data_IF_304328858536
#
_entry.id   IF_304328858536
#
_cell.length_a   1.000
_cell.length_b   1.000
_cell.length_c   1.000
_cell.angle_alpha   90.00
_cell.angle_beta   90.00
_cell.angle_gamma   90.00
#
_symmetry.space_group_name_H-M   'P 1'
#
loop_
_entity.id
_entity.type
_entity.pdbx_description
1 polymer ?
#
# COMPACT_ATOMS: atom_id res chain seq x y z
N UNK A 1 -11.66 7.48 -0.51
CA UNK A 1 -12.66 8.54 -1.32
C UNK A 1 -13.59 7.93 -1.89
N UNK A 2 -14.01 6.71 -2.67
CA UNK A 2 -15.57 6.77 -2.99
C UNK A 2 -16.31 6.34 -1.75
N UNK A 3 -16.49 6.03 -0.45
CA UNK A 3 -16.79 5.33 0.84
C UNK A 3 -17.16 7.30 1.73
N UNK A 4 -16.18 8.28 1.29
CA UNK A 4 -16.64 9.08 1.76
C UNK A 4 -17.76 10.47 1.55
N UNK A 5 -17.84 10.24 -0.16
CA UNK A 5 -18.77 10.49 -1.18
C UNK A 5 -19.67 10.16 -1.17
N UNK A 6 -19.78 9.08 -0.98
CA UNK A 6 -20.93 8.48 -0.69
C UNK A 6 -21.51 8.76 0.36
N UNK A 7 -21.04 8.87 2.03
CA UNK A 7 -21.28 9.19 2.78
C UNK A 7 -22.02 10.63 2.94
N UNK A 8 -21.46 11.41 2.37
CA UNK A 8 -21.81 12.94 2.56
C UNK A 8 -22.88 13.33 1.34
N UNK A 9 -23.51 12.29 0.70
CA UNK A 9 -24.30 12.15 -0.18
C UNK A 9 -25.64 11.72 0.39
N UNK A 10 -25.27 10.73 1.41
CA UNK A 10 -26.44 9.78 1.82
C UNK A 10 -27.08 10.75 3.16
N UNK A 11 -25.63 10.98 3.73
CA UNK A 11 -26.34 11.43 5.21
C UNK A 11 -25.45 12.64 6.18
N UNK A 12 -23.80 12.84 5.30
CA UNK A 12 -23.04 13.82 6.20
C UNK A 12 -23.58 15.43 6.39
N UNK A 13 -24.51 15.49 4.79
CA UNK A 13 -24.99 16.65 4.99
C UNK A 13 -25.84 17.15 6.42
N UNK A 14 -26.96 16.19 6.57
CA UNK A 14 -27.73 16.14 7.77
C UNK A 14 -27.32 16.30 8.97
N UNK A 15 -25.84 16.88 9.25
CA UNK A 15 -25.32 17.10 10.46
C UNK A 15 -25.17 18.19 10.33
N UNK A 16 -25.13 19.09 9.21
CA UNK A 16 -25.03 20.29 9.17
C UNK A 16 -23.83 20.88 9.72
N UNK A 17 -22.66 20.51 8.73
CA UNK A 17 -21.34 20.66 9.06
C UNK A 17 -20.60 22.23 8.84
N UNK A 18 -20.32 22.65 9.69
CA UNK A 18 -19.46 23.73 9.47
C UNK A 18 -18.00 23.74 8.77
N UNK A 19 -17.82 22.45 8.62
CA UNK A 19 -16.45 22.30 8.01
C UNK A 19 -16.43 21.28 7.97
N UNK A 20 -15.30 20.60 6.64
CA UNK A 20 -14.85 18.62 6.42
C UNK A 20 -13.40 19.13 6.12
N UNK A 21 -13.08 18.18 7.23
CA UNK A 21 -11.59 17.82 7.46
C UNK A 21 -11.37 16.26 6.59
N UNK A 22 -10.75 16.12 5.60
CA UNK A 22 -10.86 15.26 4.99
C UNK A 22 -8.85 14.27 4.59
N UNK A 23 -8.99 13.70 5.27
CA UNK A 23 -7.58 12.62 5.23
C UNK A 23 -7.80 11.22 4.98
N UNK A 24 -7.68 10.76 3.61
CA UNK A 24 -8.25 9.79 2.65
C UNK A 24 -6.77 9.67 1.50
N UNK A 25 -7.20 8.24 1.00
CA UNK A 25 -5.88 8.00 0.13
C UNK A 25 -5.45 6.85 0.14
N UNK A 26 -4.58 6.24 1.24
CA UNK A 26 -4.01 5.46 1.65
C UNK A 26 -4.24 3.79 1.27
N UNK A 27 -5.70 3.96 1.47
CA UNK A 27 -6.29 2.70 0.88
C UNK A 27 -7.13 2.54 -0.38
N UNK A 28 -7.31 3.81 -1.27
CA UNK A 28 -7.56 3.78 -2.45
C UNK A 28 -6.67 3.03 -3.21
N UNK A 29 -5.15 3.25 -3.19
CA UNK A 29 -4.48 3.00 -3.89
C UNK A 29 -3.76 1.50 -3.55
N UNK A 30 -4.31 0.19 -3.11
CA UNK A 30 -4.35 -0.60 -3.18
C UNK A 30 -5.00 -1.86 -3.76
N UNK A 31 -4.32 -2.98 -4.24
CA UNK A 31 -5.50 -3.53 -4.89
C UNK A 31 -5.97 -4.71 -3.79
N UNK A 32 -7.42 -4.73 -4.16
CA UNK A 32 -8.54 -5.61 -3.07
C UNK A 32 -8.93 -6.73 -3.77
N UNK A 33 -8.69 -7.16 -5.05
CA UNK A 33 -8.49 -8.14 -5.94
C UNK A 33 -8.96 -7.53 -7.27
N UNK A 34 -10.25 -8.01 -7.89
CA UNK A 34 -10.44 -7.78 -9.11
C UNK A 34 -11.70 -6.55 -9.50
N UNK A 35 -12.44 -6.46 -8.65
CA UNK A 35 -13.51 -5.39 -8.35
C UNK A 35 -12.80 -4.31 -7.98
N UNK A 36 -13.23 -2.77 -8.16
CA UNK A 36 -13.18 -1.29 -7.97
C UNK A 36 -14.02 -1.62 -6.15
N UNK A 37 -13.44 -0.81 -5.43
CA UNK A 37 -14.84 -0.01 -4.41
C UNK A 37 -16.00 0.57 -5.28
N UNK A 38 -16.12 1.13 -6.32
CA UNK A 38 -17.19 1.27 -7.25
C UNK A 38 -18.04 0.34 -7.77
N UNK A 39 -17.60 -0.60 -8.02
CA UNK A 39 -18.67 -1.51 -8.74
C UNK A 39 -18.98 -2.67 -7.74
N UNK A 40 -18.09 -2.97 -6.24
CA UNK A 40 -18.38 -3.58 -4.51
C UNK A 40 -19.91 -2.97 -4.70
N UNK A 41 -19.44 -1.73 -4.52
CA UNK A 41 -20.68 -0.63 -4.02
C UNK A 41 -22.15 -0.99 -4.80
N UNK A 42 -22.16 -0.82 -6.72
CA UNK A 42 -22.80 -0.97 -7.43
C UNK A 42 -23.77 -2.24 -7.06
N UNK A 43 -23.05 -3.41 -6.58
CA UNK A 43 -23.75 -4.82 -6.63
C UNK A 43 -24.19 -4.58 -5.32
N UNK A 44 -23.50 -4.10 -4.27
CA UNK A 44 -24.49 -4.17 -2.82
C UNK A 44 -25.75 -3.13 -3.26
N UNK A 45 -26.14 -2.43 -4.09
CA UNK A 45 -27.01 -1.53 -3.94
C UNK A 45 -28.66 -2.28 -4.69
N UNK A 46 -28.49 -3.74 -4.77
CA UNK A 46 -29.04 -5.02 -5.02
C UNK A 46 -29.50 -5.76 -3.84
N UNK A 47 -28.25 -5.64 -2.95
CA UNK A 47 -28.90 -5.99 -1.46
C UNK A 47 -30.04 -5.75 -0.98
N UNK A 48 -30.74 -4.49 -1.35
CA UNK A 48 -31.72 -4.37 -0.17
C UNK A 48 -32.83 -5.41 -0.37
N UNK A 49 -33.45 -5.49 -2.06
CA UNK A 49 -34.41 -6.31 -2.84
C UNK A 49 -33.71 -7.82 -2.20
N UNK A 50 -32.43 -7.92 -1.83
CA UNK A 50 -31.90 -9.53 -1.41
C UNK A 50 -32.22 -9.78 -0.36
N UNK A 51 -32.36 -8.54 0.44
CA UNK A 51 -32.30 -8.92 1.87
C UNK A 51 -34.33 -9.00 2.36
N UNK A 52 -34.66 -8.20 1.47
CA UNK A 52 -36.15 -8.40 1.91
C UNK A 52 -36.66 -9.67 1.44
N UNK A 53 -36.02 -10.53 0.31
CA UNK A 53 -36.48 -11.61 -0.23
C UNK A 53 -35.68 -12.56 0.56
N UNK A 54 -34.49 -12.51 1.29
CA UNK A 54 -33.91 -13.64 2.31
C UNK A 54 -34.91 -14.09 3.52
N UNK A 55 -36.21 -13.01 3.90
CA UNK A 55 -37.08 -13.36 4.60
C UNK A 55 -37.63 -14.56 4.06
N UNK A 56 -37.93 -15.31 2.67
CA UNK A 56 -38.26 -16.23 2.05
C UNK A 56 -37.80 -17.28 1.75
N UNK A 57 -38.41 -18.43 2.67
CA UNK A 57 -37.82 -19.49 2.84
C UNK A 57 -37.27 -20.33 1.36
N UNK A 58 -38.47 -20.42 0.52
CA UNK A 58 -37.82 -20.45 -0.50
C UNK A 58 -36.95 -19.73 -1.59
N UNK A 59 -36.74 -18.19 -1.54
CA UNK A 59 -35.97 -18.00 -2.11
C UNK A 59 -34.17 -18.42 -1.19
N UNK A 60 -34.03 -18.51 0.20
CA UNK A 60 -33.37 -19.02 0.56
C UNK A 60 -32.84 -20.34 0.19
N UNK A 61 -33.55 -21.70 -0.30
CA UNK A 61 -33.13 -22.81 -0.55
C UNK A 61 -32.80 -22.35 -2.28
N UNK A 62 -33.69 -21.54 -3.15
CA UNK A 62 -32.96 -20.94 -4.36
C UNK A 62 -32.01 -19.72 -4.24
N UNK A 63 -31.20 -18.96 -3.88
CA UNK A 63 -30.32 -18.32 -3.38
C UNK A 63 -29.19 -19.72 -3.31
N UNK A 64 -29.39 -20.35 -2.20
CA UNK A 64 -28.15 -21.15 -1.81
C UNK A 64 -28.03 -22.32 -2.97
N UNK A 65 -28.79 -22.35 -3.98
CA UNK A 65 -28.49 -23.50 -5.04
C UNK A 65 -27.77 -22.57 -5.83
N UNK A 66 -28.13 -21.10 -6.46
CA UNK A 66 -28.17 -20.59 -7.47
C UNK A 66 -26.65 -19.13 -7.02
N UNK A 67 -26.46 -18.77 -5.71
CA UNK A 67 -25.03 -17.72 -5.84
C UNK A 67 -23.98 -18.89 -4.96
N UNK A 68 -24.16 -20.34 -4.68
CA UNK A 68 -23.56 -21.44 -4.73
C UNK A 68 -22.33 -21.49 -6.28
N UNK A 69 -23.46 -20.99 -7.54
CA UNK A 69 -23.16 -21.28 -8.64
C UNK A 69 -22.38 -19.98 -9.40
N UNK A 70 -23.26 -18.82 -9.26
CA UNK A 70 -22.74 -17.62 -9.95
C UNK A 70 -21.91 -16.72 -8.98
N UNK A 71 -21.81 -16.86 -7.76
CA UNK A 71 -20.75 -15.99 -7.16
C UNK A 71 -18.97 -16.81 -7.27
N UNK A 72 -19.51 -18.40 -7.75
CA UNK A 72 -18.38 -19.22 -7.86
C UNK A 72 -18.03 -18.83 -9.12
N UNK A 73 -18.68 -18.50 -9.93
CA UNK A 73 -18.73 -18.26 -11.38
C UNK A 73 -17.96 -16.80 -11.60
N UNK A 74 -18.65 -15.90 -10.97
CA UNK A 74 -17.95 -15.08 -10.88
C UNK A 74 -16.91 -14.06 -10.19
N UNK A 75 -16.68 -14.87 -9.06
CA UNK A 75 -15.32 -15.43 -8.27
C UNK A 75 -13.92 -15.99 -9.15
N UNK A 76 -14.78 -16.55 -9.85
CA UNK A 76 -13.77 -17.31 -10.77
C UNK A 76 -13.65 -16.82 -12.15
N UNK A 77 -14.08 -15.31 -12.27
CA UNK A 77 -13.53 -14.97 -13.54
C UNK A 77 -12.12 -14.33 -13.58
N UNK A 78 -11.00 -15.87 -13.37
CA UNK A 78 -9.84 -15.21 -13.23
C UNK A 78 -9.21 -14.40 -14.50
N UNK A 79 -9.74 -14.37 -15.49
CA UNK A 79 -9.31 -13.91 -16.70
C UNK A 79 -9.28 -12.13 -16.36
N UNK A 80 -9.95 -11.72 -15.86
CA UNK A 80 -10.33 -10.07 -15.59
C UNK A 80 -8.46 -9.94 -15.07
N UNK A 81 -8.06 -8.98 -14.66
CA UNK A 81 -7.03 -8.18 -14.17
C UNK A 81 -7.08 -7.82 -12.72
N UNK A 82 -6.25 -7.62 -11.80
CA UNK A 82 -6.29 -7.35 -10.55
C UNK A 82 -6.55 -5.81 -10.89
N UNK A 83 -6.93 -4.91 -10.23
CA UNK A 83 -7.27 -3.65 -10.26
C UNK A 83 -6.92 -2.84 -9.04
N UNK A 84 -6.74 -2.02 -9.01
CA UNK A 84 -6.57 -0.75 -7.20
C UNK A 84 -8.29 -0.76 -7.28
N UNK A 85 -8.34 -0.56 -6.07
CA UNK A 85 -9.55 -0.04 -5.06
C UNK A 85 -10.12 0.66 -5.33
N UNK A 86 -9.46 2.07 -5.89
CA UNK A 86 -10.27 3.35 -6.68
C UNK A 86 -9.05 3.74 -7.73
N UNK A 87 -9.26 3.88 -8.98
CA UNK A 87 -8.16 4.08 -9.47
C UNK A 87 -7.87 5.76 -9.31
N UNK A 88 -6.52 6.43 -10.07
CA UNK A 88 -6.12 8.06 -9.39
C UNK A 88 -7.17 8.43 -10.40
N UNK A 89 -7.83 8.45 -11.41
CA UNK A 89 -8.84 9.12 -12.28
C UNK A 89 -10.37 9.26 -11.00
N UNK A 90 -10.62 7.97 -10.67
CA UNK A 90 -11.80 8.18 -10.20
C UNK A 90 -11.35 8.33 -8.81
N UNK A 91 -10.27 8.29 -8.06
CA UNK A 91 -10.04 9.21 -6.95
C UNK A 91 -10.06 10.82 -7.12
N UNK A 92 -9.52 11.19 -7.81
CA UNK A 92 -9.95 12.85 -8.63
C UNK A 92 -11.09 13.48 -9.13
N UNK A 93 -12.05 12.25 -9.64
CA UNK A 93 -13.23 12.17 -9.66
C UNK A 93 -14.27 12.47 -7.90
N UNK A 94 -13.58 11.66 -7.22
CA UNK A 94 -14.39 11.40 -6.22
C UNK A 94 -14.30 13.16 -5.06
N UNK A 95 -12.92 13.03 -5.70
CA UNK A 95 -12.14 14.69 -4.52
C UNK A 95 -13.07 15.86 -5.16
N UNK A 96 -13.11 16.14 -6.13
CA UNK A 96 -13.79 17.04 -7.13
C UNK A 96 -15.11 16.94 -6.89
N UNK A 97 -15.88 15.80 -6.77
CA UNK A 97 -17.11 15.86 -6.40
C UNK A 97 -17.41 16.19 -4.77
N UNK A 98 -17.04 15.85 -4.12
CA UNK A 98 -16.54 15.91 -2.49
C UNK A 98 -16.69 17.67 -2.05
N UNK A 99 -15.39 18.38 -3.19
CA UNK A 99 -15.39 19.72 -3.04
C UNK A 99 -16.40 20.75 -3.42
N UNK A 100 -17.27 20.18 -4.88
CA UNK A 100 -18.13 20.42 -5.42
C UNK A 100 -19.60 20.49 -4.07
N UNK A 101 -19.67 19.44 -3.66
CA UNK A 101 -21.28 19.70 -2.63
C UNK A 101 -20.17 20.31 -1.38
N UNK A 102 -19.20 20.34 -0.86
CA UNK A 102 -18.73 21.26 0.30
C UNK A 102 -19.04 23.24 -0.06
N UNK A 103 -18.46 23.13 -1.71
CA UNK A 103 -18.76 24.67 -1.84
C UNK A 103 -20.39 24.99 -2.29
N UNK A 104 -21.25 24.24 -2.27
CA UNK A 104 -22.90 23.83 -2.42
C UNK A 104 -23.53 24.56 -1.35
N UNK A 105 -22.63 23.89 -0.01
CA UNK A 105 -23.45 24.24 1.32
C UNK A 105 -22.45 24.82 1.97
N UNK A 106 -21.83 25.54 1.00
CA UNK A 106 -21.13 27.31 2.01
C UNK A 106 -20.38 26.38 2.94
N UNK A 107 -19.43 25.32 2.75
CA UNK A 107 -18.61 24.34 3.66
C UNK A 107 -17.18 24.54 3.18
N UNK A 108 -16.43 25.17 4.32
CA UNK A 108 -14.57 24.66 3.67
C UNK A 108 -14.65 23.61 3.37
N UNK A 109 -13.60 22.92 2.85
CA UNK A 109 -12.80 21.93 2.68
C UNK A 109 -11.33 22.12 2.90
N UNK A 110 -11.02 21.55 4.14
CA UNK A 110 -9.27 21.16 4.03
C UNK A 110 -9.38 19.41 3.74
N UNK A 111 -8.48 18.96 3.13
CA UNK A 111 -7.42 18.56 2.61
C UNK A 111 -5.83 17.54 3.36
N UNK A 112 -6.42 17.22 3.70
CA UNK A 112 -4.71 16.57 4.27
C UNK A 112 -4.14 15.23 3.56
N UNK A 113 -2.90 15.67 3.13
CA UNK A 113 -2.21 15.24 1.98
C UNK A 113 -1.87 13.92 3.06
N UNK A 114 -2.03 12.48 2.96
CA UNK A 114 -0.99 11.68 3.45
C UNK A 114 0.25 11.73 3.43
N UNK A 115 0.81 11.97 4.77
CA UNK A 115 2.18 11.12 4.45
C UNK A 115 2.47 9.88 4.45
N UNK A 116 3.82 9.17 3.80
CA UNK A 116 3.63 7.87 3.27
C UNK A 116 5.48 8.04 4.32
N UNK A 117 5.91 6.47 4.83
CA UNK A 117 7.11 5.75 5.25
C UNK A 117 7.99 5.55 3.90
N UNK A 118 8.96 5.66 3.90
CA UNK A 118 9.70 4.67 2.92
C UNK A 118 10.30 3.92 3.01
N UNK A 119 10.26 3.76 4.35
CA UNK A 119 11.24 2.54 5.19
C UNK A 119 10.64 1.20 5.25
N UNK A 120 9.02 1.21 5.23
CA UNK A 120 8.04 0.03 5.01
C UNK A 120 9.00 -1.02 3.94
N UNK A 121 8.73 -2.11 4.28
CA UNK A 121 8.81 -3.23 3.16
C UNK A 121 7.92 -3.46 2.52
N UNK A 122 8.16 -3.00 1.24
CA UNK A 122 7.09 -2.81 -0.19
C UNK A 122 6.71 -4.52 0.03
N UNK A 123 5.22 -4.87 -0.69
CA UNK A 123 5.10 -5.90 -0.73
C UNK A 123 4.74 -6.82 0.47
N UNK A 124 5.19 -6.58 2.05
CA UNK A 124 5.12 -7.50 2.89
C UNK A 124 3.80 -7.42 3.85
N UNK A 125 2.85 -5.88 3.70
CA UNK A 125 1.65 -6.00 4.64
C UNK A 125 0.64 -6.78 4.49
N UNK A 126 0.06 -7.75 3.43
CA UNK A 126 -0.41 -8.48 3.16
C UNK A 126 -0.29 -10.07 3.52
N UNK A 127 1.01 -10.16 3.42
CA UNK A 127 1.87 -11.46 3.13
C UNK A 127 1.45 -12.28 4.36
N UNK A 128 1.18 -12.01 5.50
CA UNK A 128 0.72 -12.16 7.09
C UNK A 128 -1.07 -12.84 6.86
N UNK A 129 -1.37 -12.73 5.69
CA UNK A 129 -3.05 -13.15 5.15
C UNK A 129 -2.93 -14.04 4.04
N UNK A 130 -1.67 -14.18 3.33
CA UNK A 130 -1.30 -15.17 2.43
C UNK A 130 -1.94 -16.57 2.12
N UNK A 131 -2.31 -17.48 3.79
CA UNK A 131 -2.60 -18.71 3.56
C UNK A 131 -4.39 -18.32 4.63
N UNK A 132 -4.97 -17.18 4.65
CA UNK A 132 -5.71 -17.23 5.27
C UNK A 132 -7.53 -17.29 4.31
N UNK A 133 -7.58 -18.69 5.05
CA UNK A 133 -9.04 -18.91 4.25
C UNK A 133 -10.83 -18.41 4.64
N UNK A 134 -11.49 -18.18 3.77
CA UNK A 134 -12.86 -18.06 3.98
C UNK A 134 -13.33 -19.15 4.87
N UNK A 135 -14.44 -18.95 5.59
CA UNK A 135 -15.52 -20.41 5.83
C UNK A 135 -15.76 -21.33 4.58
N UNK A 136 -15.38 -21.26 3.22
CA UNK A 136 -15.78 -21.76 2.53
C UNK A 136 -14.27 -22.79 2.36
N UNK A 137 -13.43 -22.58 2.91
CA UNK A 137 -12.04 -23.17 2.91
C UNK A 137 -11.44 -22.64 1.28
N UNK A 138 -11.98 -21.25 0.80
CA UNK A 138 -11.13 -20.63 -0.48
C UNK A 138 -10.44 -19.46 0.40
N UNK A 139 -9.27 -19.28 -0.05
CA UNK A 139 -8.28 -18.04 0.14
C UNK A 139 -8.97 -16.98 0.06
N UNK A 140 -8.59 -16.11 0.98
CA UNK A 140 -9.51 -14.31 1.21
C UNK A 140 -8.68 -13.58 0.22
N UNK A 141 -7.88 -14.12 -0.16
CA UNK A 141 -7.43 -13.45 -1.60
C UNK A 141 -7.21 -14.26 -2.77
N UNK A 142 -7.39 -13.20 -3.68
CA UNK A 142 -7.46 -13.85 -5.60
C UNK A 142 -5.69 -15.19 -5.44
N UNK A 143 -6.18 -15.70 -5.90
CA UNK A 143 -4.56 -16.63 -6.05
C UNK A 143 -3.53 -15.78 -6.54
N UNK A 144 -3.79 -15.15 -7.91
CA UNK A 144 -2.88 -14.55 -8.17
C UNK A 144 -2.15 -13.84 -7.20
N UNK A 145 -2.58 -12.84 -6.58
CA UNK A 145 -2.42 -11.85 -5.47
C UNK A 145 -1.90 -13.36 -4.32
N UNK A 146 -2.16 -14.85 -3.88
CA UNK A 146 -1.64 -15.14 -2.93
C UNK A 146 -0.36 -15.90 -3.35
N UNK A 147 -0.67 -16.31 -4.42
CA UNK A 147 1.25 -16.95 -5.28
C UNK A 147 2.04 -16.00 -5.24
N UNK A 148 2.27 -14.33 -5.72
CA UNK A 148 2.32 -13.44 -5.28
C UNK A 148 2.94 -12.94 -4.13
N UNK A 149 2.36 -13.11 -3.39
CA UNK A 149 2.71 -12.66 -1.86
C UNK A 149 3.35 -13.78 -0.73
N UNK A 150 3.52 -15.12 -1.83
CA UNK A 150 3.66 -16.61 -0.87
C UNK A 150 5.06 -16.78 -1.53
N UNK A 151 5.24 -15.76 -2.27
CA UNK A 151 6.61 -16.11 -3.08
C UNK A 151 7.86 -15.86 -1.90
N UNK A 152 8.63 -17.04 -1.68
CA UNK A 152 9.97 -17.37 -1.06
C UNK A 152 11.20 -16.35 -1.09
N UNK A 153 10.88 -14.88 -0.98
CA UNK A 153 11.45 -13.96 -1.38
C UNK A 153 11.78 -12.93 0.07
N UNK A 154 13.24 -12.82 -0.04
CA UNK A 154 13.72 -12.33 1.48
C UNK A 154 13.82 -10.67 1.55
N UNK A 155 13.90 -10.18 2.20
CA UNK A 155 13.93 -8.63 2.83
C UNK A 155 14.89 -8.20 3.50
N UNK A 156 15.81 -7.34 2.89
CA UNK A 156 16.68 -6.59 3.74
C UNK A 156 16.20 -5.43 5.00
N UNK A 157 15.91 -6.81 5.88
CA UNK A 157 15.23 -6.06 7.39
C UNK A 157 16.12 -6.06 8.86
N UNK A 158 16.16 -5.05 8.85
CA UNK A 158 17.31 -4.98 9.75
C UNK A 158 16.27 -5.01 11.07
N UNK A 159 16.09 -5.63 12.45
CA UNK A 159 15.77 -5.70 13.54
C UNK A 159 16.12 -4.33 14.40
N UNK A 160 17.37 -3.72 14.44
CA UNK A 160 17.65 -2.42 14.86
C UNK A 160 17.32 -1.57 14.46
N UNK A 161 17.02 -1.23 13.43
CA UNK A 161 16.72 -0.12 12.41
C UNK A 161 15.09 -0.16 12.44
N UNK A 162 14.31 -1.29 12.88
CA UNK A 162 13.06 -1.54 13.00
C UNK A 162 12.65 -1.54 14.17
N UNK A 163 13.16 -2.02 15.54
CA UNK A 163 13.24 -1.43 16.37
C UNK A 163 12.87 0.63 17.09
N UNK A 164 14.34 0.93 15.96
CA UNK A 164 14.48 2.28 16.23
C UNK A 164 13.42 3.18 15.48
N UNK A 165 12.89 3.01 14.18
CA UNK A 165 11.66 3.67 13.71
C UNK A 165 10.35 3.33 14.16
N UNK A 166 10.29 1.62 14.34
CA UNK A 166 8.66 1.43 15.09
C UNK A 166 8.85 0.82 16.65
N UNK A 167 9.81 1.32 17.33
CA UNK A 167 9.53 1.74 18.64
C UNK A 167 9.16 0.04 19.49
N UNK A 168 8.64 0.04 20.36
CA UNK A 168 7.72 -1.17 20.91
C UNK A 168 6.60 -1.62 19.74
N UNK A 169 7.16 -2.36 19.01
CA UNK A 169 6.40 -2.49 17.72
C UNK A 169 5.29 -3.23 18.03
N UNK A 170 3.95 -2.75 17.12
CA UNK A 170 2.70 -3.43 17.75
C UNK A 170 2.44 -4.71 17.32
N UNK A 171 1.77 -5.35 18.26
CA UNK A 171 1.19 -6.95 17.69
C UNK A 171 1.60 -7.08 16.16
N UNK A 172 0.91 -6.41 15.51
CA UNK A 172 0.15 -6.63 13.95
C UNK A 172 1.50 -6.07 13.22
N UNK A 173 2.20 -5.06 13.47
CA UNK A 173 3.16 -4.77 12.43
C UNK A 173 4.33 -5.69 12.75
N UNK A 174 4.99 -6.51 14.21
CA UNK A 174 5.34 -7.58 14.36
C UNK A 174 5.23 -8.75 13.70
N UNK A 175 3.70 -8.95 13.58
CA UNK A 175 3.45 -10.52 12.64
C UNK A 175 3.85 -9.64 11.01
N UNK A 176 3.42 -8.55 11.01
CA UNK A 176 4.06 -8.51 9.28
C UNK A 176 5.57 -8.36 9.25
N UNK A 177 6.25 -7.84 10.17
CA UNK A 177 7.69 -8.37 9.98
C UNK A 177 8.06 -9.45 10.13
N UNK A 178 7.67 -10.29 10.81
CA UNK A 178 7.94 -11.85 11.08
C UNK A 178 6.81 -12.56 9.84
N UNK A 179 6.30 -12.45 9.16
CA UNK A 179 5.99 -13.20 7.82
C UNK A 179 7.01 -12.73 6.68
N UNK A 180 7.84 -12.19 6.83
CA UNK A 180 8.75 -12.07 5.56
C UNK A 180 9.83 -13.21 5.94
N UNK A 181 10.22 -13.92 4.36
CA UNK A 181 10.53 -15.34 4.70
C UNK A 181 11.91 -15.14 4.98
N UNK A 182 12.31 -16.55 5.55
CA UNK A 182 13.73 -17.19 6.43
C UNK A 182 13.77 -18.09 6.04
N UNK A 183 14.95 -18.34 5.71
CA UNK A 183 15.53 -19.97 5.10
C UNK A 183 16.38 -20.81 6.50
N UNK A 184 16.70 -19.87 7.65
CA UNK A 184 17.37 -20.35 8.79
C UNK A 184 18.72 -20.66 8.46
N UNK A 185 19.77 -20.71 7.74
CA UNK A 185 20.71 -20.64 7.00
C UNK A 185 21.39 -19.47 7.62
N UNK A 186 22.71 -19.65 7.97
CA UNK A 186 23.99 -18.75 8.10
C UNK A 186 23.74 -17.74 6.84
N UNK A 187 24.59 -16.81 6.69
CA UNK A 187 24.94 -16.38 5.64
C UNK A 187 25.99 -16.90 4.86
N UNK A 188 26.93 -17.18 4.99
CA UNK A 188 27.86 -18.20 4.25
C UNK A 188 26.70 -18.96 3.70
N UNK A 189 26.20 -19.87 4.47
CA UNK A 189 25.80 -20.87 4.40
C UNK A 189 24.16 -21.04 3.05
N UNK A 190 23.93 -19.90 3.18
CA UNK A 190 23.06 -19.17 2.08
C UNK A 190 23.42 -18.80 0.88
N UNK A 191 24.61 -18.01 0.98
CA UNK A 191 25.63 -17.58 -0.49
C UNK A 191 25.92 -18.80 -1.00
N UNK A 192 26.25 -19.49 -0.58
CA UNK A 192 26.74 -21.35 -1.07
C UNK A 192 25.76 -22.10 -1.52
N UNK A 193 24.43 -21.68 -0.90
CA UNK A 193 23.28 -22.95 -1.27
C UNK A 193 22.80 -22.25 -2.38
N UNK A 194 22.46 -20.71 -2.60
CA UNK A 194 21.88 -19.80 -3.76
C UNK A 194 22.40 -19.34 -4.63
N UNK A 195 24.28 -19.65 -4.70
CA UNK A 195 25.30 -19.94 -5.92
C UNK A 195 24.91 -21.22 -6.59
N UNK A 196 25.24 -22.13 -5.54
CA UNK A 196 25.37 -23.56 -6.35
C UNK A 196 23.37 -24.03 -6.92
N UNK A 197 22.52 -23.42 -6.54
CA UNK A 197 21.02 -23.43 -7.14
C UNK A 197 21.51 -22.39 -8.35
N UNK A 198 21.68 -21.03 -8.88
CA UNK A 198 21.94 -20.31 -9.68
C UNK A 198 22.83 -21.34 -10.66
N UNK A 199 23.75 -22.19 -10.85
CA UNK A 199 24.51 -22.91 -11.63
C UNK A 199 23.62 -23.63 -12.69
N UNK A 200 22.11 -24.38 -11.99
CA UNK A 200 21.21 -25.16 -12.39
C UNK A 200 20.31 -24.05 -12.95
N UNK A 201 20.59 -23.25 -11.84
CA UNK A 201 19.00 -22.09 -12.96
C UNK A 201 19.01 -20.72 -12.92
N UNK A 202 20.08 -20.37 -14.01
CA UNK A 202 20.91 -18.84 -13.54
C UNK A 202 19.73 -17.66 -14.15
N UNK A 203 18.48 -18.09 -14.50
CA UNK A 203 17.43 -17.51 -14.38
C UNK A 203 16.43 -16.59 -13.22
N UNK A 204 16.68 -17.58 -12.55
CA UNK A 204 15.87 -17.60 -11.32
C UNK A 204 16.05 -15.81 -10.47
N UNK A 205 15.37 -15.07 -10.21
CA UNK A 205 15.03 -13.75 -9.84
C UNK A 205 14.99 -13.86 -8.69
N UNK A 206 14.54 -15.18 -7.69
CA UNK A 206 14.64 -15.41 -6.62
C UNK A 206 15.34 -15.56 -5.57
N UNK A 207 16.60 -16.72 -6.13
CA UNK A 207 18.04 -16.96 -5.60
C UNK A 207 18.74 -15.77 -5.84
N UNK A 208 18.77 -14.80 -6.79
CA UNK A 208 19.83 -14.05 -6.42
C UNK A 208 19.21 -13.03 -5.82
N UNK A 209 18.33 -12.27 -5.51
CA UNK A 209 17.45 -11.36 -4.69
C UNK A 209 18.01 -12.58 -3.17
N UNK A 210 17.61 -13.55 -2.89
CA UNK A 210 18.00 -14.14 -1.69
C UNK A 210 19.56 -14.13 -1.15
N UNK A 211 20.41 -14.15 -2.25
CA UNK A 211 21.37 -14.45 -2.26
C UNK A 211 22.47 -13.11 -1.80
N UNK A 212 21.41 -11.87 -2.48
CA UNK A 212 21.91 -10.80 -1.85
C UNK A 212 22.01 -10.05 -0.34
N UNK A 213 20.37 -10.77 0.23
CA UNK A 213 20.26 -10.19 1.09
C UNK A 213 21.41 -11.09 2.58
N UNK A 214 21.56 -12.33 1.60
CA UNK A 214 22.71 -12.81 2.42
C UNK A 214 24.31 -11.83 2.29
N UNK A 215 24.38 -11.51 1.55
CA UNK A 215 25.54 -10.74 1.23
C UNK A 215 25.36 -9.45 1.92
N UNK A 216 23.88 -8.83 1.95
CA UNK A 216 24.07 -7.44 2.85
C UNK A 216 24.08 -7.81 4.62
N UNK A 217 23.57 -9.00 4.83
CA UNK A 217 23.55 -9.38 6.08
C UNK A 217 24.72 -9.78 6.55
N UNK A 218 26.06 -9.84 5.83
CA UNK A 218 27.30 -10.10 6.33
C UNK A 218 28.25 -8.69 5.53
N UNK A 219 27.42 -7.85 5.46
CA UNK A 219 27.95 -6.15 4.97
C UNK A 219 29.06 -5.93 3.58
N UNK A 220 28.68 -7.24 3.01
CA UNK A 220 29.49 -7.04 1.86
C UNK A 220 28.18 -6.59 0.60
N UNK A 221 28.45 -5.35 0.39
CA UNK A 221 27.17 -4.33 -0.10
C UNK A 221 27.32 -3.98 -1.46
N UNK A 222 28.54 -4.13 -1.46
CA UNK A 222 28.69 -4.56 -3.58
C UNK A 222 28.10 -5.53 -4.35
N UNK A 223 28.25 -6.60 -3.87
CA UNK A 223 28.04 -7.52 -4.18
C UNK A 223 26.36 -8.28 -3.78
N UNK A 224 25.90 -7.51 -3.24
CA UNK A 224 24.56 -7.60 -2.48
C UNK A 224 23.49 -6.88 -3.63
N UNK A 225 24.27 -5.69 -4.23
CA UNK A 225 23.68 -4.36 -4.71
C UNK A 225 23.90 -5.13 -6.52
N UNK A 226 24.75 -5.81 -6.91
CA UNK A 226 25.05 -6.66 -8.21
C UNK A 226 24.01 -7.42 -7.87
N UNK A 227 23.90 -8.30 -6.78
CA UNK A 227 22.72 -9.47 -6.79
C UNK A 227 21.54 -9.05 -7.14
N UNK A 228 20.80 -7.46 -6.44
CA UNK A 228 19.47 -7.75 -5.92
C UNK A 228 19.59 -6.96 -7.86
N UNK A 229 19.93 -6.03 -8.07
CA UNK A 229 19.98 -5.31 -9.65
C UNK A 229 19.82 -6.93 -11.14
N UNK A 230 20.34 -7.58 -10.60
CA UNK A 230 20.30 -9.00 -11.73
C UNK A 230 19.11 -9.52 -11.01
N UNK A 231 18.47 -9.81 -9.78
CA UNK A 231 17.46 -10.10 -9.88
C UNK A 231 16.38 -9.34 -10.81
N UNK A 232 16.24 -7.86 -9.94
CA UNK A 232 14.96 -7.11 -10.65
C UNK A 232 15.07 -6.92 -12.44
N UNK A 233 16.49 -7.01 -12.83
CA UNK A 233 16.89 -7.68 -14.44
C UNK A 233 15.99 -8.86 -15.10
N UNK A 234 16.10 -9.65 -14.29
CA UNK A 234 16.07 -10.90 -14.60
C UNK A 234 14.06 -11.04 -14.52
N UNK A 235 13.75 -10.51 -13.40
CA UNK A 235 12.35 -10.32 -13.15
C UNK A 235 11.59 -9.56 -13.99
N UNK A 236 12.12 -8.52 -14.26
CA UNK A 236 11.04 -7.46 -15.72
C UNK A 236 11.59 -8.24 -16.93
N UNK A 237 12.93 -9.25 -17.15
CA UNK A 237 12.39 -9.40 -18.98
C UNK A 237 11.36 -11.19 -18.48
N UNK A 238 11.08 -11.72 -17.17
CA UNK A 238 10.27 -12.26 -17.06
C UNK A 238 8.82 -11.96 -17.22
N UNK A 239 8.96 -10.86 -16.79
CA UNK A 239 6.89 -9.93 -16.86
C UNK A 239 7.23 -8.85 -17.77
N UNK A 240 8.15 -8.98 -18.58
CA UNK A 240 8.15 -7.99 -19.45
C UNK A 240 6.85 -7.50 -20.41
N UNK A 241 5.65 -8.97 -20.79
CA UNK A 241 4.77 -8.60 -21.55
C UNK A 241 3.56 -8.66 -20.55
N UNK A 242 3.74 -8.69 -18.92
CA UNK A 242 2.73 -8.12 -18.28
C UNK A 242 3.26 -6.87 -17.37
N UNK A 243 2.28 -6.08 -17.99
CA UNK A 243 1.87 -4.42 -17.50
C UNK A 243 0.88 -4.58 -16.25
N UNK A 244 0.25 -5.21 -15.65
CA UNK A 244 -0.33 -5.28 -15.08
C UNK A 244 0.04 -5.34 -13.60
N UNK A 245 -1.41 -4.23 -12.56
CA UNK A 245 -0.47 -3.75 -11.49
C UNK A 245 -0.09 -4.82 -10.38
N UNK A 246 -0.29 -5.84 -10.56
CA UNK A 246 0.13 -7.14 -9.78
C UNK A 246 1.42 -7.86 -10.28
N UNK A 247 1.84 -7.72 -11.07
CA UNK A 247 3.03 -8.27 -12.03
C UNK A 247 4.40 -6.33 -11.60
N UNK A 248 3.71 -5.42 -11.61
CA UNK A 248 4.31 -4.12 -11.44
C UNK A 248 4.69 -4.23 -9.43
N UNK A 249 3.29 -4.57 -8.94
CA UNK A 249 3.74 -4.82 -7.36
C UNK A 249 4.74 -5.94 -7.01
N UNK A 250 4.73 -7.03 -7.47
CA UNK A 250 5.14 -8.14 -7.33
C UNK A 250 7.04 -7.63 -7.62
N UNK A 251 7.15 -6.99 -8.28
CA UNK A 251 8.60 -6.20 -8.48
C UNK A 251 9.32 -4.97 -7.73
N UNK A 252 8.13 -4.51 -6.71
CA UNK A 252 8.66 -3.68 -5.85
C UNK A 252 9.65 -4.13 -4.87
N UNK A 253 9.67 -4.97 -4.38
CA UNK A 253 10.73 -5.56 -3.04
C UNK A 253 12.12 -5.85 -3.99
N UNK A 254 12.21 -6.07 -4.73
CA UNK A 254 13.84 -5.92 -5.38
C UNK A 254 14.01 -4.20 -5.17
N UNK A 255 13.42 -2.89 -5.58
CA UNK A 255 14.00 -2.04 -5.72
C UNK A 255 13.93 -1.62 -3.58
N UNK A 256 12.92 -2.18 -2.95
CA UNK A 256 13.13 -1.91 -1.92
C UNK A 256 14.56 -2.78 -1.29
N UNK A 257 14.89 -3.64 -1.23
CA UNK A 257 16.58 -4.32 -1.34
C UNK A 257 17.19 -4.02 -1.52
N UNK A 258 17.48 -3.21 -2.91
CA UNK A 258 18.47 -2.10 -3.44
C UNK A 258 18.15 -1.22 -2.41
N UNK A 259 17.47 -0.05 -2.85
CA UNK A 259 17.16 1.17 -1.71
C UNK A 259 17.63 0.58 -0.28
N UNK A 260 17.44 -0.07 0.72
CA UNK A 260 18.08 -0.30 1.45
C UNK A 260 19.27 -1.09 1.71
N UNK A 261 19.88 -1.31 0.78
CA UNK A 261 21.28 -1.68 0.51
C UNK A 261 22.16 -0.71 0.21
N UNK A 262 22.00 0.37 -0.53
CA UNK A 262 22.49 1.89 -1.10
C UNK A 262 22.73 2.79 0.91
N UNK A 263 21.54 2.62 1.84
CA UNK A 263 21.78 3.06 3.13
C UNK A 263 22.66 2.78 3.77
N UNK A 264 22.84 1.33 3.84
CA UNK A 264 23.92 0.61 4.87
C UNK A 264 25.20 0.62 4.30
N UNK A 265 25.10 0.49 2.60
CA UNK A 265 26.68 0.72 2.47
C UNK A 265 27.43 2.14 2.47
N UNK A 266 26.24 3.32 2.44
CA UNK A 266 26.70 4.76 1.93
C UNK A 266 26.86 5.10 3.92
N UNK A 267 26.25 4.03 4.86
CA UNK A 267 26.88 4.70 6.48
C UNK A 267 25.97 5.80 6.82
N UNK A 268 25.18 6.35 6.11
CA UNK A 268 24.68 7.38 6.39
C UNK A 268 23.44 6.76 7.27
N UNK A 269 22.58 7.13 7.99
CA UNK A 269 21.49 6.36 8.85
C UNK A 269 19.95 7.05 7.51
N UNK A 270 18.93 7.23 8.62
CA UNK A 270 17.34 7.88 7.42
C UNK A 270 17.22 9.20 6.78
N UNK A 271 18.67 9.97 7.31
CA UNK A 271 18.99 11.41 6.81
C UNK A 271 18.73 11.42 5.11
N UNK A 272 19.33 10.00 4.74
CA UNK A 272 19.80 10.37 3.62
C UNK A 272 18.18 10.17 2.44
N UNK A 273 17.18 10.05 3.45
CA UNK A 273 16.20 10.29 2.27
C UNK A 273 15.15 11.28 2.25
N UNK A 274 15.85 12.25 3.21
CA UNK A 274 15.52 13.87 3.17
C UNK A 274 16.32 14.33 1.69
N UNK A 275 17.22 13.53 0.85
CA UNK A 275 17.93 14.33 -0.37
C UNK A 275 16.93 13.29 -1.58
N UNK A 276 16.34 14.06 -2.10
CA UNK A 276 15.27 12.87 -3.13
C UNK A 276 16.13 12.73 -4.31
N UNK A 277 17.40 13.77 -4.49
CA UNK A 277 18.24 13.38 -5.41
C UNK A 277 19.01 12.04 -4.97
N UNK A 278 19.16 11.68 -3.86
CA UNK A 278 20.00 10.43 -3.54
C UNK A 278 19.38 9.29 -4.70
N UNK A 279 20.29 8.27 -4.30
CA UNK A 279 20.29 6.85 -5.10
C UNK A 279 18.89 5.92 -4.66
N UNK A 280 19.52 5.82 -2.86
CA UNK A 280 18.55 5.50 -2.16
C UNK A 280 17.31 5.99 -2.23
N UNK A 281 16.96 7.38 -2.05
CA UNK A 281 15.58 7.72 -2.54
C UNK A 281 14.92 7.29 -3.48
N UNK A 282 15.57 7.35 -4.46
CA UNK A 282 15.14 7.19 -5.86
C UNK A 282 14.47 5.72 -5.72
N UNK A 283 15.31 4.89 -5.12
CA UNK A 283 14.82 3.11 -4.95
C UNK A 283 13.84 2.90 -4.18
N UNK A 284 14.23 3.84 -3.18
CA UNK A 284 12.43 3.39 -2.42
C UNK A 284 11.50 4.21 -2.49
N UNK A 285 11.41 5.35 -2.79
CA UNK A 285 10.51 5.54 -3.75
C UNK A 285 9.74 4.96 -5.01
N UNK A 286 10.17 4.11 -5.35
CA UNK A 286 9.97 3.33 -6.77
C UNK A 286 9.19 2.38 -6.57
N UNK A 287 10.21 1.81 -5.25
CA UNK A 287 9.32 0.75 -4.69
C UNK A 287 7.84 1.21 -3.88
N UNK A 288 7.76 2.17 -3.50
CA UNK A 288 6.59 2.47 -2.82
C UNK A 288 6.09 2.83 -3.93
N UNK A 289 6.06 3.31 -5.26
CA UNK A 289 4.91 3.77 -6.30
C UNK A 289 4.87 2.94 -6.86
N UNK A 290 5.01 1.29 -6.82
CA UNK A 290 5.19 0.42 -7.70
C UNK A 290 4.17 -0.40 -6.70
N UNK A 291 4.12 -0.67 -4.65
CA UNK A 291 3.78 -1.25 -4.23
C UNK A 291 2.26 -1.55 -3.91
N UNK A 292 1.48 -1.77 -4.65
CA UNK A 292 -0.08 -2.00 -4.57
C UNK A 292 -0.81 -2.73 -3.79
N UNK A 293 0.46 -3.63 -2.67
CA UNK A 293 -0.19 -4.41 -1.74
C UNK A 293 0.26 -4.19 -0.58
N UNK A 294 0.51 -2.46 -0.02
CA UNK A 294 0.43 -2.44 1.04
C UNK A 294 -0.59 -1.13 0.79
N UNK A 295 -1.24 -0.61 1.97
CA UNK A 295 -2.01 0.66 2.12
C UNK A 295 -0.77 1.81 2.41
N UNK A 296 -0.29 2.57 0.99
CA UNK A 296 0.02 3.68 0.88
C UNK A 296 -0.28 4.62 -0.26
N UNK A 297 -1.03 5.76 -0.29
CA UNK A 297 -1.08 6.33 -0.96
C UNK A 297 0.35 6.62 -2.59
N UNK A 298 -0.23 6.70 -3.64
CA UNK A 298 0.81 6.82 -4.71
C UNK A 298 0.67 8.35 -5.19
N UNK A 299 1.82 8.71 -5.94
CA UNK A 299 2.33 10.18 -6.56
C UNK A 299 1.28 10.26 -7.69
N UNK A 300 0.19 9.38 -8.42
CA UNK A 300 -0.51 9.56 -8.82
C UNK A 300 -1.76 10.42 -8.33
N UNK A 301 -2.02 9.94 -7.24
CA UNK A 301 -3.08 10.20 -6.45
C UNK A 301 -2.96 11.74 -5.74
N UNK A 302 -1.84 11.61 -5.03
CA UNK A 302 -1.42 13.06 -4.85
C UNK A 302 -1.47 13.84 -6.02
N UNK A 303 -1.29 14.06 -7.40
CA UNK A 303 -1.97 14.97 -8.00
C UNK A 303 -3.10 15.17 -8.27
N UNK A 304 -3.91 14.03 -8.37
CA UNK A 304 -5.33 14.98 -7.76
C UNK A 304 -5.49 15.51 -6.68
N UNK A 305 -5.33 15.25 -5.37
CA UNK A 305 -5.27 16.22 -4.69
C UNK A 305 -4.89 17.41 -4.85
N UNK A 306 -3.16 17.66 -5.66
CA UNK A 306 -3.13 18.78 -6.55
C UNK A 306 -4.06 19.75 -7.12
N UNK A 307 -4.32 19.06 -8.20
CA UNK A 307 -5.47 19.21 -9.16
C UNK A 307 -6.96 19.88 -8.35
N UNK A 308 -7.20 19.31 -7.28
CA UNK A 308 -8.58 19.78 -6.41
C UNK A 308 -7.93 20.99 -5.49
N UNK A 309 -6.53 21.07 -5.36
CA UNK A 309 -6.60 22.14 -4.89
C UNK A 309 -6.70 23.82 -5.47
N UNK A 310 -7.18 23.57 -6.25
CA UNK A 310 -7.33 24.59 -7.38
C UNK A 310 -8.65 25.46 -6.80
N UNK A 311 -9.41 24.36 -6.15
CA UNK A 311 -10.55 24.88 -5.65
C UNK A 311 -10.59 26.20 -4.58
N UNK A 312 -11.45 27.70 -4.77
CA UNK A 312 -11.53 28.44 -4.05
C UNK A 312 -11.71 27.89 -2.37
N UNK A 313 -13.15 26.55 -2.15
CA UNK A 313 -13.22 26.61 -1.03
C UNK A 313 -12.25 25.59 -0.24
N UNK A 314 -11.39 25.03 -1.15
CA UNK A 314 -10.42 23.49 -0.64
C UNK A 314 -8.71 24.25 -0.33
N UNK A 315 -8.41 24.10 1.22
CA UNK A 315 -7.41 24.15 1.54
C UNK A 315 -6.67 22.74 1.41
N UNK A 316 -5.57 22.90 1.25
CA UNK A 316 -4.80 21.26 1.27
C UNK A 316 -3.63 21.63 2.20
N UNK A 317 -3.51 20.60 3.24
CA UNK A 317 -2.26 20.75 4.32
C UNK A 317 -1.44 19.68 3.41
N UNK A 318 -0.29 19.97 3.32
CA UNK A 318 1.32 19.08 2.73
C UNK A 318 1.24 18.72 4.24
N UNK A 319 0.69 17.68 4.45
CA UNK A 319 2.20 16.57 5.41
C UNK A 319 3.16 16.27 5.23
N UNK A 320 3.14 15.38 3.85
CA UNK A 320 4.13 14.86 3.42
C UNK A 320 5.52 15.42 3.56
N UNK A 321 5.78 17.06 3.14
CA UNK A 321 6.60 18.09 3.60
C UNK A 321 6.78 18.04 4.68
N UNK A 322 6.09 18.37 5.91
CA UNK A 322 5.81 18.73 7.11
C UNK A 322 6.66 17.33 7.71
N UNK A 323 6.20 16.22 7.91
CA UNK A 323 6.47 14.88 8.14
C UNK A 323 8.06 14.90 7.77
N UNK A 324 8.54 14.88 6.48
CA UNK A 324 9.62 14.91 6.08
C UNK A 324 10.86 15.97 7.23
N UNK A 325 10.34 17.58 7.57
CA UNK A 325 10.98 17.98 7.92
C UNK A 325 10.99 17.86 9.79
N UNK A 326 10.11 17.06 10.46
CA UNK A 326 9.74 16.91 11.18
C UNK A 326 10.46 15.75 12.25
N UNK A 327 10.70 14.55 11.48
CA UNK A 327 10.90 13.23 11.62
C UNK A 327 11.01 12.02 10.75
N UNK A 328 10.29 12.56 9.75
CA UNK A 328 10.22 11.75 9.01
C UNK A 328 9.75 10.44 9.10
N UNK A 329 10.95 9.22 8.83
CA UNK A 329 9.84 7.27 9.20
C UNK A 329 10.02 7.26 10.82
N UNK A 330 10.53 8.19 11.37
CA UNK A 330 10.42 8.28 12.83
C UNK A 330 8.90 8.38 13.36
N UNK A 331 7.99 9.14 12.19
CA UNK A 331 6.63 9.76 12.73
C UNK A 331 6.14 8.57 12.52
N UNK A 332 5.66 7.34 12.34
CA UNK A 332 5.31 6.62 11.80
C UNK A 332 5.13 5.06 12.62
N UNK A 333 3.94 4.32 13.09
CA UNK A 333 4.37 3.46 13.41
C UNK A 333 4.64 2.01 12.77
N UNK A 334 3.79 1.78 11.50
CA UNK A 334 3.53 0.98 10.79
C UNK A 334 3.71 1.93 8.97
N UNK A 335 3.49 1.20 7.73
CA UNK A 335 2.98 1.76 6.69
C UNK A 335 2.57 2.54 6.57
N UNK A 336 1.47 3.16 7.59
CA UNK A 336 0.76 4.86 6.90
C UNK A 336 0.15 5.24 8.17
N UNK A 337 0.02 4.55 9.40
CA UNK A 337 -0.33 5.07 10.50
C UNK A 337 0.57 6.11 11.19
N UNK A 338 0.36 7.33 11.96
CA UNK A 338 1.33 8.38 12.63
C UNK A 338 1.16 7.58 14.23
N UNK A 339 2.69 7.70 14.30
CA UNK A 339 2.74 7.71 16.09
C UNK A 339 2.10 8.87 16.32
N UNK A 340 2.06 8.86 18.40
CA UNK A 340 1.54 9.89 19.28
C UNK A 340 2.00 11.35 18.65
N UNK A 341 3.73 11.76 18.71
CA UNK A 341 4.20 12.64 17.93
C UNK A 341 3.77 13.14 16.29
N UNK A 342 3.29 12.37 15.49
CA UNK A 342 3.09 12.25 13.97
C UNK A 342 1.77 12.87 14.19
N UNK A 343 0.53 12.55 15.02
CA UNK A 343 -1.05 13.10 15.26
C UNK A 343 -0.71 14.34 15.87
N UNK A 344 -0.14 14.86 16.62
CA UNK A 344 0.70 16.18 16.99
C UNK A 344 0.67 17.19 16.17
N UNK A 345 1.60 17.10 15.31
CA UNK A 345 2.39 17.41 14.10
C UNK A 345 0.93 17.82 13.21
N UNK A 346 0.31 16.53 12.84
CA UNK A 346 -1.01 16.87 12.29
C UNK A 346 -1.82 17.66 12.73
N UNK A 347 -2.56 17.92 14.12
CA UNK A 347 -3.23 18.51 14.80
C UNK A 347 -2.34 20.15 15.03
N UNK A 348 -1.20 20.60 14.92
CA UNK A 348 -0.52 21.65 14.77
C UNK A 348 -0.83 22.28 13.27
N UNK A 349 -0.62 21.59 12.42
CA UNK A 349 -1.04 22.35 11.06
C UNK A 349 -2.55 22.38 10.80
N UNK A 350 -3.00 21.54 11.01
CA UNK A 350 -4.69 21.60 10.94
C UNK A 350 -5.35 22.87 12.11
N UNK A 351 -4.48 23.67 12.91
CA UNK A 351 -4.57 24.49 13.58
C UNK A 351 -3.95 25.48 13.10
N UNK A 352 -3.07 26.22 12.68
CA UNK A 352 -2.94 26.98 11.68
C UNK A 352 -3.69 27.01 10.70
N UNK A 353 -4.51 26.32 10.12
CA UNK A 353 -5.47 26.90 8.66
C UNK A 353 -6.57 27.49 9.19
N UNK A 354 -6.66 27.06 10.51
CA UNK A 354 -7.73 28.01 11.27
C UNK A 354 -7.51 28.83 11.76
N UNK A 355 -6.48 29.26 12.01
CA UNK A 355 -5.72 30.52 12.87
C UNK A 355 -5.77 31.62 11.52
N UNK A 356 -5.56 30.80 10.26
CA UNK A 356 -5.24 31.56 9.32
C UNK A 356 -6.65 32.32 8.26
N UNK A 357 -7.05 31.11 7.89
CA UNK A 357 -8.29 31.14 7.54
C UNK A 357 -9.64 31.58 7.60
N UNK A 358 -9.56 31.07 9.29
CA UNK A 358 -11.31 30.98 9.75
C UNK A 358 -10.93 32.17 10.78
N UNK A 359 -9.82 32.56 11.36
CA UNK A 359 -9.70 33.54 12.62
C UNK A 359 -10.42 33.50 13.74
N UNK A 360 -9.96 31.99 14.24
CA UNK A 360 -10.17 31.41 15.32
C UNK A 360 -9.11 32.03 15.86
#
# INVERSE_FOLDING_TARGET
SEQIKRFLELKGWSYEPDIIILYCGNNDASISGYYTDREIMSRQVLKKPRRFLAGFAFYRVIRDIITSRKEIEELNDTNRPLSPRVTPEQYGENLTDIAEQCRRHDCPLIILKPPVPYLWPAGLQFKVFAHLTGGDGQLIFPKPIADIIGQKLKYCIDKNRSKELYGGIDIFTRAVYNSAYDDSMTNDEAIEYYSSKLLKDKKNHLFYNNMGIAFWKSGQYFEADYSFRVARTLYQKEHEKDSSIAALSAGAPYLYNTGINLISESGAGIEILNDSSSAAFAYLDSALQLDYFSLRIKRTYFKQIDEVSKYDNVTVVNLPAVFRDQGGEKLFIDHCHPTFKGHYIIAEEILKVFKTEFRL
#
